data_IF_904611112865
#
_entry.id   IF_904611112865
#
_cell.length_a   1.000
_cell.length_b   1.000
_cell.length_c   1.000
_cell.angle_alpha   90.00
_cell.angle_beta   90.00
_cell.angle_gamma   90.00
#
_symmetry.space_group_name_H-M   'P 1'
#
loop_
_entity.id
_entity.type
_entity.pdbx_description
1 polymer ?
#
# COMPACT_ATOMS: atom_id res chain seq x y z
N UNK A 1 -3.73 25.97 16.93
CA UNK A 1 -4.64 26.07 18.07
C UNK A 1 -3.25 25.34 18.99
N UNK A 2 -2.16 24.75 18.75
CA UNK A 2 -1.72 23.96 19.16
C UNK A 2 -0.55 24.72 20.44
N UNK A 3 -0.06 25.74 19.80
CA UNK A 3 0.32 27.21 20.72
C UNK A 3 0.41 27.21 22.23
N UNK A 4 -1.12 27.21 22.51
CA UNK A 4 -1.50 27.87 23.62
C UNK A 4 -1.35 26.78 24.51
N UNK A 5 -1.17 25.33 24.43
CA UNK A 5 -0.55 24.09 25.16
C UNK A 5 0.53 24.28 25.90
N UNK A 6 1.71 24.91 24.71
CA UNK A 6 3.04 25.19 25.03
C UNK A 6 3.23 25.83 26.81
N UNK A 7 1.95 26.70 26.75
CA UNK A 7 2.25 28.17 27.64
C UNK A 7 2.08 27.57 29.12
N UNK A 8 1.69 26.42 29.14
CA UNK A 8 1.40 26.05 30.52
C UNK A 8 1.95 24.72 30.88
N UNK A 9 2.97 24.18 29.95
CA UNK A 9 3.88 22.87 30.28
C UNK A 9 5.57 23.87 30.87
N UNK A 10 5.84 22.99 31.90
CA UNK A 10 6.81 23.37 32.23
C UNK A 10 8.34 23.43 31.35
N UNK A 11 9.50 23.76 31.26
CA UNK A 11 10.42 23.63 30.24
C UNK A 11 10.63 22.25 30.01
N UNK A 12 10.83 21.70 30.88
CA UNK A 12 11.28 19.81 31.12
C UNK A 12 10.20 18.96 30.38
N UNK A 13 8.94 19.44 30.77
CA UNK A 13 7.58 18.85 29.76
C UNK A 13 7.37 19.23 27.91
N UNK A 14 8.03 20.33 27.82
CA UNK A 14 8.34 21.40 26.54
C UNK A 14 8.75 20.97 25.74
N UNK A 15 10.44 19.85 26.35
CA UNK A 15 11.41 19.37 25.71
C UNK A 15 10.72 18.30 25.34
N UNK A 16 10.54 17.71 26.03
CA UNK A 16 10.14 15.86 25.96
C UNK A 16 8.78 16.08 24.98
N UNK A 17 7.86 16.64 24.75
CA UNK A 17 6.64 17.10 23.64
C UNK A 17 7.41 17.17 22.48
N UNK A 18 8.48 18.41 22.53
CA UNK A 18 9.13 18.67 21.44
C UNK A 18 9.59 17.08 20.93
N UNK A 19 10.30 16.63 21.66
CA UNK A 19 10.91 14.76 21.52
C UNK A 19 10.20 14.39 21.13
N UNK A 20 8.74 14.41 21.57
CA UNK A 20 7.78 13.08 20.64
C UNK A 20 7.29 13.60 19.60
N UNK A 21 7.22 14.97 19.60
CA UNK A 21 6.56 15.44 18.30
C UNK A 21 7.88 15.28 17.04
N UNK A 22 9.15 15.06 17.61
CA UNK A 22 10.10 15.49 16.75
C UNK A 22 10.60 13.20 16.07
N UNK A 23 10.23 12.88 17.13
CA UNK A 23 9.93 11.15 16.77
C UNK A 23 8.70 10.99 16.25
N UNK A 24 7.81 11.55 16.45
CA UNK A 24 6.64 11.12 15.09
C UNK A 24 6.56 11.62 14.05
N UNK A 25 7.50 12.56 13.91
CA UNK A 25 8.15 13.41 12.33
C UNK A 25 8.94 13.27 11.96
N UNK A 26 10.07 12.48 12.70
CA UNK A 26 11.23 11.58 12.07
C UNK A 26 10.86 10.39 11.82
N UNK A 27 9.35 10.08 12.11
CA UNK A 27 9.54 8.69 11.08
C UNK A 27 9.33 9.50 9.80
N UNK A 28 9.31 9.30 8.93
CA UNK A 28 9.38 9.44 7.61
C UNK A 28 8.13 10.00 7.54
N UNK A 29 7.55 10.76 7.07
CA UNK A 29 6.44 11.41 7.18
C UNK A 29 6.36 11.67 5.47
N UNK A 30 6.87 10.75 4.81
CA UNK A 30 5.87 10.58 3.32
C UNK A 30 4.43 10.74 3.29
N UNK A 31 4.05 11.48 3.11
CA UNK A 31 2.57 11.45 2.88
C UNK A 31 1.89 10.57 2.12
N UNK A 32 1.69 9.57 2.68
CA UNK A 32 0.55 8.47 1.99
C UNK A 32 -0.94 8.41 2.21
N UNK A 33 -1.34 9.42 2.80
CA UNK A 33 -3.27 9.70 3.22
C UNK A 33 -3.22 10.04 1.37
N UNK A 34 -3.13 9.34 0.43
CA UNK A 34 -3.70 9.23 -0.81
C UNK A 34 -3.30 8.47 -2.11
N UNK A 35 -1.85 7.78 -1.65
CA UNK A 35 -1.58 6.79 -2.60
C UNK A 35 -1.54 5.46 -2.58
N UNK A 36 -2.19 5.18 -1.69
CA UNK A 36 -2.00 3.31 -1.20
C UNK A 36 -3.01 2.86 -1.16
N UNK A 37 -4.55 3.56 -2.00
CA UNK A 37 -5.71 3.02 -2.39
C UNK A 37 -5.79 2.21 -4.15
N UNK A 38 -6.21 1.23 -3.67
CA UNK A 38 -6.31 0.55 -5.04
C UNK A 38 -7.06 1.33 -6.17
N UNK A 39 -6.50 1.57 -7.09
CA UNK A 39 -7.32 2.42 -8.04
C UNK A 39 -7.84 1.77 -9.05
N UNK A 40 -8.83 1.95 -9.28
CA UNK A 40 -9.62 1.33 -10.54
C UNK A 40 -8.90 0.61 -11.55
N UNK A 41 -7.92 1.66 -12.19
CA UNK A 41 -7.35 1.23 -12.86
C UNK A 41 -5.77 0.45 -12.72
N UNK A 42 -5.70 0.29 -11.17
CA UNK A 42 -4.93 -0.66 -11.53
C UNK A 42 -5.08 -2.16 -11.16
N UNK A 43 -6.12 -1.77 -10.88
CA UNK A 43 -7.48 -3.20 -10.89
C UNK A 43 -7.51 -3.46 -12.37
N UNK A 44 -7.34 -3.19 -13.18
CA UNK A 44 -8.10 -3.11 -14.90
C UNK A 44 -6.47 -3.87 -15.65
N UNK A 45 -5.28 -3.12 -14.95
CA UNK A 45 -3.91 -3.78 -15.22
C UNK A 45 -3.72 -5.54 -14.76
N UNK A 46 -4.25 -5.50 -13.38
CA UNK A 46 -3.83 -6.09 -12.93
C UNK A 46 -4.53 -7.62 -13.39
N UNK A 47 -5.89 -7.49 -13.70
CA UNK A 47 -6.98 -8.58 -14.63
C UNK A 47 -6.71 -8.28 -15.57
N UNK A 48 -6.12 -7.63 -16.71
CA UNK A 48 -5.54 -7.89 -17.67
C UNK A 48 -4.51 -8.97 -17.68
N UNK A 49 -3.45 -8.84 -17.40
CA UNK A 49 -2.19 -9.41 -16.90
C UNK A 49 -2.66 -10.76 -16.33
N UNK A 50 -3.36 -10.89 -15.35
CA UNK A 50 -3.89 -11.91 -15.31
C UNK A 50 -4.38 -12.54 -16.09
N UNK A 51 -5.10 -11.90 -16.72
CA UNK A 51 -6.06 -12.54 -18.11
C UNK A 51 -5.02 -12.99 -19.16
N UNK A 52 -4.35 -12.79 -19.49
CA UNK A 52 -3.13 -13.35 -20.20
C UNK A 52 -2.18 -14.70 -19.22
N UNK A 53 -2.33 -15.00 -18.54
CA UNK A 53 -1.47 -15.11 -17.06
C UNK A 53 -1.81 -16.37 -17.40
N UNK A 54 -3.26 -16.62 -16.37
CA UNK A 54 -4.13 -17.43 -15.78
C UNK A 54 -5.48 -17.74 -16.77
N UNK A 55 -5.67 -16.79 -17.98
CA UNK A 55 -6.81 -16.86 -18.23
C UNK A 55 -8.05 -16.45 -18.04
N UNK A 56 -9.25 -16.39 -18.25
CA UNK A 56 -10.84 -16.47 -17.68
C UNK A 56 -11.18 -16.38 -16.17
N UNK A 57 -10.31 -16.55 -15.27
CA UNK A 57 -10.31 -17.08 -13.90
C UNK A 57 -9.85 -15.85 -13.22
N UNK A 58 -8.83 -14.27 -13.83
CA UNK A 58 -9.02 -13.65 -13.77
C UNK A 58 -9.49 -12.67 -12.94
N UNK A 59 -10.72 -12.24 -13.21
CA UNK A 59 -11.45 -11.88 -12.11
C UNK A 59 -12.40 -12.25 -11.41
N UNK A 60 -12.08 -13.55 -10.81
CA UNK A 60 -11.95 -14.09 -9.61
C UNK A 60 -11.07 -13.87 -8.54
N UNK A 61 -10.36 -13.96 -8.90
CA UNK A 61 -9.04 -14.07 -8.08
C UNK A 61 -8.87 -12.25 -7.48
N UNK A 62 -9.31 -11.79 -8.61
CA UNK A 62 -9.35 -10.02 -8.54
C UNK A 62 -10.26 -9.50 -6.96
N UNK A 63 -11.63 -10.04 -7.25
CA UNK A 63 -12.38 -9.71 -6.62
C UNK A 63 -12.05 -10.67 -4.84
N UNK A 64 -11.40 -11.51 -5.15
CA UNK A 64 -11.10 -12.44 -3.40
C UNK A 64 -10.24 -11.74 -3.27
N UNK A 65 -8.90 -11.02 -3.97
CA UNK A 65 -7.86 -10.55 -3.53
C UNK A 65 -8.31 -8.88 -2.67
N UNK A 66 -9.97 -8.00 -3.32
CA UNK A 66 -9.76 -6.66 -2.85
C UNK A 66 -10.93 -7.30 -1.42
N UNK A 67 -11.45 -8.67 -1.36
CA UNK A 67 -11.99 -8.69 -0.28
C UNK A 67 -10.99 -9.11 0.64
N UNK A 68 -10.13 -9.76 0.98
CA UNK A 68 -8.78 -10.01 1.65
C UNK A 68 -7.71 -9.06 2.14
N UNK A 69 -7.29 -7.86 0.69
CA UNK A 69 -6.11 -6.67 1.19
C UNK A 69 -6.88 -5.58 2.09
N UNK A 70 -8.35 -5.46 2.27
CA UNK A 70 -8.95 -4.18 2.60
C UNK A 70 -8.42 -2.86 2.23
N UNK A 71 -8.45 -2.82 0.60
CA UNK A 71 -7.68 -1.66 0.44
C UNK A 71 -6.64 -1.44 -0.13
N UNK A 72 -5.46 -2.33 0.64
CA UNK A 72 -4.02 -2.32 1.01
C UNK A 72 -3.67 -2.54 -0.62
N UNK A 73 -2.63 -2.33 -1.36
CA UNK A 73 -2.11 -2.63 -2.48
C UNK A 73 -1.29 -3.50 -2.58
N UNK A 74 -0.43 -3.10 -1.52
CA UNK A 74 0.84 -4.18 -0.89
C UNK A 74 -0.22 -5.59 -0.74
N UNK A 75 -0.77 -5.92 0.04
CA UNK A 75 -1.23 -7.00 0.40
C UNK A 75 -1.98 -7.64 -0.92
N UNK A 76 -3.18 -6.79 -1.76
CA UNK A 76 -3.65 -7.15 -3.07
C UNK A 76 -2.48 -8.24 -4.01
N UNK A 77 -1.64 -7.07 -4.27
CA UNK A 77 -0.39 -7.52 -4.92
C UNK A 77 0.12 -9.08 -4.44
N UNK A 78 0.45 -9.24 -3.07
CA UNK A 78 0.87 -10.46 -2.29
C UNK A 78 -0.42 -11.71 -2.51
N UNK A 79 -1.73 -11.19 -2.24
CA UNK A 79 -2.88 -12.38 -2.37
C UNK A 79 -2.69 -12.61 -3.58
N UNK A 80 -3.15 -11.70 -5.22
CA UNK A 80 -2.57 -12.51 -5.87
C UNK A 80 -1.78 -13.01 -6.42
N UNK A 81 -0.40 -12.69 -5.78
CA UNK A 81 0.51 -13.74 -6.22
C UNK A 81 0.24 -15.49 -5.98
N UNK A 82 0.10 -15.48 -4.47
CA UNK A 82 -0.43 -16.63 -3.68
C UNK A 82 -1.26 -17.21 -4.48
N UNK A 83 -2.54 -16.61 -4.67
CA UNK A 83 -3.50 -17.42 -6.06
C UNK A 83 -2.56 -18.50 -6.81
N UNK A 84 -2.26 -17.57 -7.54
CA UNK A 84 -1.03 -18.54 -8.89
C UNK A 84 -0.26 -19.68 -8.50
N UNK A 85 -0.93 -20.88 -8.79
CA UNK A 85 -0.30 -21.92 -8.66
C UNK A 85 0.85 -22.54 -9.59
N UNK A 86 0.98 -21.94 -10.49
CA UNK A 86 2.15 -22.00 -11.48
C UNK A 86 3.00 -20.75 -10.73
N UNK A 87 4.85 -21.33 -10.64
CA UNK A 87 5.63 -20.65 -9.77
C UNK A 87 6.21 -19.24 -11.09
N UNK A 88 5.84 -19.98 -12.16
CA UNK A 88 6.65 -18.82 -13.39
C UNK A 88 5.90 -17.70 -13.49
N UNK A 89 4.86 -18.43 -13.49
CA UNK A 89 3.37 -17.28 -13.80
C UNK A 89 3.45 -16.23 -12.75
N UNK A 90 3.45 -16.62 -11.63
CA UNK A 90 3.37 -15.77 -10.16
C UNK A 90 4.84 -14.16 -10.71
N UNK A 91 5.57 -15.75 -10.93
CA UNK A 91 6.98 -14.56 -11.21
C UNK A 91 6.93 -13.52 -12.27
N UNK A 92 6.30 -13.80 -13.50
CA UNK A 92 5.94 -12.73 -14.47
C UNK A 92 4.84 -12.10 -14.24
N UNK A 93 3.86 -12.43 -13.15
CA UNK A 93 3.06 -11.48 -12.74
C UNK A 93 3.38 -10.43 -11.83
N UNK A 94 4.45 -10.33 -11.00
CA UNK A 94 5.41 -9.85 -10.26
C UNK A 94 5.98 -8.56 -11.26
N UNK A 95 7.02 -9.22 -11.83
CA UNK A 95 7.75 -8.61 -12.94
C UNK A 95 7.28 -7.52 -13.42
N UNK A 96 6.04 -8.20 -14.39
CA UNK A 96 5.21 -6.69 -14.96
C UNK A 96 4.53 -5.89 -14.09
N UNK A 97 3.82 -6.21 -12.95
CA UNK A 97 3.74 -4.96 -12.03
C UNK A 97 4.76 -4.12 -11.46
N UNK A 98 6.30 -4.58 -11.24
CA UNK A 98 7.22 -4.00 -11.30
C UNK A 98 7.30 -2.88 -11.83
N UNK A 99 7.50 -3.57 -13.09
CA UNK A 99 7.95 -2.96 -13.70
C UNK A 99 6.60 -1.51 -14.69
N UNK A 100 5.67 -1.82 -14.04
CA UNK A 100 4.36 -0.91 -14.40
C UNK A 100 4.88 0.07 -13.35
N UNK A 101 5.60 0.08 -11.82
CA UNK A 101 5.69 1.02 -10.80
C UNK A 101 6.86 1.91 -10.97
N UNK A 102 7.60 1.31 -12.46
CA UNK A 102 8.94 1.83 -12.62
C UNK A 102 8.77 3.55 -13.57
N UNK A 103 7.67 3.99 -14.12
CA UNK A 103 7.75 4.24 -15.00
C UNK A 103 6.80 6.00 -14.72
#
# INVERSE_FOLDING_TARGET
>A
MIEQLLTRLSVKQQIEFHRQIDLLLAQPEVALENEDKIDEEFIGICQQILFELIGPIAPILIQEALIYSNNNLTQFVETLAAEIPDTELRLEFQQRIFNLSAD
#
